data_IF_986848900716
#
_entry.id   IF_986848900716
#
_cell.length_a   1.000
_cell.length_b   1.000
_cell.length_c   1.000
_cell.angle_alpha   90.00
_cell.angle_beta   90.00
_cell.angle_gamma   90.00
#
_symmetry.space_group_name_H-M   'P 1'
#
loop_
_entity.id
_entity.type
_entity.pdbx_description
1 polymer ?
#
# COMPACT_ATOMS: atom_id res chain seq x y z
N UNK A 1 -40.26 5.51 -2.02
CA UNK A 1 -38.91 5.16 -2.73
C UNK A 1 -38.00 5.56 -3.32
N UNK A 2 -36.70 6.62 -3.17
CA UNK A 2 -35.88 7.42 -3.44
C UNK A 2 -35.04 6.48 -3.83
N UNK A 3 -34.72 6.37 -5.43
CA UNK A 3 -33.54 5.66 -6.32
C UNK A 3 -32.48 6.74 -5.56
N UNK A 4 -31.63 6.38 -4.98
CA UNK A 4 -30.30 6.47 -5.25
C UNK A 4 -29.12 6.11 -5.92
N UNK A 5 -29.01 7.21 -6.94
CA UNK A 5 -28.19 7.33 -8.19
C UNK A 5 -26.83 7.62 -7.98
N UNK A 6 -26.02 6.12 -7.61
CA UNK A 6 -24.64 6.28 -7.27
C UNK A 6 -23.69 6.57 -8.00
N UNK A 7 -24.08 7.03 -9.24
CA UNK A 7 -22.90 7.59 -10.38
C UNK A 7 -22.98 9.08 -9.79
N UNK A 8 -24.43 9.66 -9.78
CA UNK A 8 -24.60 11.02 -9.57
C UNK A 8 -23.84 11.44 -8.46
N UNK A 9 -23.89 10.65 -7.27
CA UNK A 9 -23.15 10.54 -6.18
C UNK A 9 -22.02 10.90 -6.41
N UNK A 10 -21.07 9.69 -7.13
CA UNK A 10 -19.88 9.88 -7.52
C UNK A 10 -19.13 10.85 -8.18
N UNK A 11 -19.69 11.72 -9.44
CA UNK A 11 -19.94 12.55 -9.96
C UNK A 11 -19.85 14.62 -9.10
N UNK A 12 -20.49 14.19 -8.22
CA UNK A 12 -20.72 15.30 -7.38
C UNK A 12 -19.69 15.57 -6.58
N UNK A 13 -19.49 14.44 -5.67
CA UNK A 13 -17.91 14.07 -4.43
C UNK A 13 -16.63 14.16 -5.64
N UNK A 14 -16.34 13.71 -6.55
CA UNK A 14 -15.14 13.97 -7.24
C UNK A 14 -15.45 15.75 -7.74
N UNK A 15 -16.45 16.13 -7.98
CA UNK A 15 -16.36 17.95 -8.32
C UNK A 15 -16.35 18.83 -7.49
N UNK A 16 -16.77 18.48 -5.71
CA UNK A 16 -16.94 19.20 -4.60
C UNK A 16 -15.09 19.18 -4.15
N UNK A 17 -14.56 20.04 -4.45
CA UNK A 17 -13.10 20.12 -4.01
C UNK A 17 -12.87 20.09 -2.31
N UNK A 18 -13.61 19.58 -1.49
CA UNK A 18 -13.67 19.77 -0.22
C UNK A 18 -12.81 18.77 0.39
N UNK A 19 -13.57 17.75 0.40
CA UNK A 19 -13.10 16.49 0.93
C UNK A 19 -12.06 15.53 0.67
N UNK A 20 -10.98 15.19 0.63
CA UNK A 20 -9.85 14.34 0.49
C UNK A 20 -10.45 12.56 0.64
N UNK A 21 -11.28 12.35 -0.60
CA UNK A 21 -11.78 11.03 -0.43
C UNK A 21 -11.01 10.26 -1.23
N UNK A 22 -10.67 9.46 -0.83
CA UNK A 22 -9.68 7.81 -1.30
C UNK A 22 -10.62 6.68 -1.94
N UNK A 23 -11.12 6.65 -3.44
CA UNK A 23 -11.77 5.47 -3.46
C UNK A 23 -11.23 4.54 -3.48
N UNK A 24 -11.22 3.38 -2.87
CA UNK A 24 -10.39 2.12 -2.91
C UNK A 24 -11.60 0.94 -3.46
N UNK A 25 -11.49 0.69 -4.44
CA UNK A 25 -12.54 -0.48 -5.00
C UNK A 25 -11.76 -1.37 -4.38
N UNK A 26 -12.67 -2.13 -3.14
CA UNK A 26 -12.55 -3.42 -2.06
C UNK A 26 -13.17 -4.31 -3.30
N UNK A 27 -14.06 -4.04 -4.16
CA UNK A 27 -14.77 -5.03 -4.63
C UNK A 27 -14.24 -6.16 -4.87
N UNK A 28 -12.86 -6.24 -5.51
CA UNK A 28 -11.80 -7.51 -6.10
C UNK A 28 -11.55 -8.39 -4.99
N UNK A 29 -11.67 -8.16 -3.42
CA UNK A 29 -11.25 -8.87 -2.86
C UNK A 29 -12.18 -10.32 -2.17
N UNK A 30 -11.99 -11.37 -2.76
CA UNK A 30 -12.30 -12.75 -2.89
C UNK A 30 -12.10 -13.06 -1.53
N UNK A 31 -12.57 -12.51 -0.37
CA UNK A 31 -12.27 -12.86 1.07
C UNK A 31 -12.59 -14.60 1.13
N UNK A 32 -13.21 -15.14 0.57
CA UNK A 32 -13.94 -16.59 0.78
C UNK A 32 -12.19 -17.32 -0.18
N UNK A 33 -11.93 -16.45 -0.92
CA UNK A 33 -10.47 -17.60 -1.38
C UNK A 33 -9.37 -17.21 -0.34
N UNK A 34 -8.94 -15.90 0.13
CA UNK A 34 -8.04 -15.84 1.56
C UNK A 34 -8.27 -16.28 2.09
N UNK A 35 -9.65 -16.74 2.79
CA UNK A 35 -10.16 -17.65 4.03
C UNK A 35 -10.00 -18.92 3.61
N UNK A 36 -10.05 -19.38 2.45
CA UNK A 36 -9.54 -20.84 1.98
C UNK A 36 -8.47 -21.15 1.64
N UNK A 37 -7.45 -20.00 1.08
CA UNK A 37 -6.22 -20.63 1.38
C UNK A 37 -5.14 -20.39 2.23
N UNK A 38 -5.85 -19.38 3.78
CA UNK A 38 -5.23 -19.60 5.23
C UNK A 38 -5.87 -20.83 6.16
N UNK A 39 -7.02 -21.54 5.38
CA UNK A 39 -7.31 -22.87 5.84
C UNK A 39 -6.64 -23.50 5.53
N UNK A 40 -6.11 -23.86 4.27
CA UNK A 40 -5.58 -25.00 3.26
C UNK A 40 -4.19 -25.19 3.87
N UNK A 41 -3.35 -23.89 4.57
CA UNK A 41 -1.89 -23.97 5.03
C UNK A 41 -2.40 -24.43 6.45
N UNK A 42 -3.08 -23.95 7.30
CA UNK A 42 -3.71 -24.28 8.96
C UNK A 42 -4.25 -25.67 8.86
N UNK A 43 -4.92 -26.33 7.64
CA UNK A 43 -5.36 -28.08 7.60
C UNK A 43 -3.94 -28.77 7.57
N UNK A 44 -2.91 -28.45 6.98
CA UNK A 44 -1.79 -29.03 6.99
C UNK A 44 -1.50 -29.79 8.23
N UNK A 45 -0.96 -31.63 7.65
CA UNK A 45 -1.13 -32.67 8.11
C UNK A 45 -0.19 -32.26 9.76
N UNK A 46 0.03 -33.43 10.64
CA UNK A 46 1.27 -33.44 11.59
C UNK A 46 2.46 -33.35 10.64
N UNK A 47 3.78 -32.88 11.13
CA UNK A 47 4.87 -32.80 10.72
C UNK A 47 5.90 -33.02 12.21
N UNK A 48 6.53 -33.68 12.04
CA UNK A 48 7.73 -34.20 12.65
C UNK A 48 9.36 -32.70 12.64
N UNK A 49 9.40 -31.81 12.12
CA UNK A 49 9.94 -30.95 12.03
C UNK A 49 9.54 -29.29 11.91
N UNK A 50 7.65 -29.47 12.00
CA UNK A 50 7.12 -28.16 12.04
C UNK A 50 7.00 -27.36 11.25
N UNK A 51 7.18 -28.35 9.93
CA UNK A 51 6.91 -27.05 8.46
C UNK A 51 5.72 -27.40 7.99
N UNK A 52 4.78 -28.33 8.53
CA UNK A 52 3.30 -28.09 8.08
C UNK A 52 2.57 -27.26 7.92
N UNK A 53 2.27 -27.14 9.31
CA UNK A 53 1.30 -25.58 9.60
C UNK A 53 1.82 -24.26 9.39
N UNK A 54 1.30 -24.10 8.60
CA UNK A 54 2.23 -22.38 8.12
C UNK A 54 0.88 -21.39 8.39
N UNK A 55 1.08 -20.16 8.67
CA UNK A 55 0.68 -18.97 7.96
C UNK A 55 1.59 -18.46 7.07
N UNK A 56 0.90 -17.97 5.58
CA UNK A 56 1.85 -17.29 4.32
C UNK A 56 1.87 -15.92 5.09
N UNK A 57 3.49 -15.67 4.34
CA UNK A 57 3.81 -14.11 4.92
C UNK A 57 2.73 -13.07 4.74
N UNK A 58 2.47 -13.37 3.81
CA UNK A 58 0.90 -11.95 3.70
C UNK A 58 0.07 -11.95 4.05
N UNK A 59 -0.35 -12.90 4.85
CA UNK A 59 -1.52 -12.75 6.22
C UNK A 59 -1.11 -12.22 7.78
N UNK A 60 0.51 -12.43 7.54
CA UNK A 60 1.10 -11.54 8.68
C UNK A 60 1.01 -9.75 8.78
N UNK A 61 0.50 -9.50 7.54
CA UNK A 61 -0.14 -7.84 7.46
C UNK A 61 -1.32 -7.74 7.41
N UNK A 62 -2.18 -8.81 7.41
CA UNK A 62 -3.63 -8.45 6.95
C UNK A 62 -4.05 -8.04 8.31
N UNK A 63 -5.18 -6.85 7.99
CA UNK A 63 -5.87 -6.46 8.86
C UNK A 63 -4.91 -5.30 9.61
N UNK A 64 -6.27 -4.81 10.36
CA UNK A 64 -5.99 -3.64 11.79
C UNK A 64 -4.98 -3.61 12.07
N UNK A 65 -4.85 -4.82 13.51
CA UNK A 65 -3.31 -4.62 14.32
C UNK A 65 -2.40 -4.97 13.87
N UNK A 66 -2.05 -5.80 12.58
CA UNK A 66 -0.98 -6.16 11.81
C UNK A 66 -0.41 -4.86 11.38
N UNK A 67 -1.62 -3.99 10.67
CA UNK A 67 -1.31 -2.60 10.32
C UNK A 67 -0.56 -1.58 11.15
N UNK A 68 -1.12 -1.50 12.59
CA UNK A 68 -0.96 -0.79 13.62
C UNK A 68 0.40 -1.40 14.08
N UNK A 69 0.98 -2.72 14.01
CA UNK A 69 1.87 -3.06 14.81
C UNK A 69 2.97 -2.56 13.76
N UNK A 70 2.43 -3.07 12.46
CA UNK A 70 3.55 -2.55 11.42
C UNK A 70 4.16 -0.86 11.28
N UNK A 71 3.05 0.15 11.62
CA UNK A 71 3.27 1.14 11.78
C UNK A 71 4.64 1.42 13.04
N UNK A 72 4.03 0.94 14.25
CA UNK A 72 5.14 0.87 15.16
C UNK A 72 6.32 0.27 15.38
N UNK A 73 6.26 -0.74 14.28
CA UNK A 73 7.89 -1.26 14.44
C UNK A 73 8.56 -0.65 13.56
N UNK A 74 7.96 0.45 12.30
CA UNK A 74 8.39 1.34 11.46
C UNK A 74 9.74 3.04 12.35
N UNK A 75 8.49 2.72 13.64
CA UNK A 75 9.09 3.88 14.56
C UNK A 75 9.93 2.89 15.89
N UNK A 76 9.95 2.28 16.01
CA UNK A 76 11.06 1.29 16.59
C UNK A 76 12.02 1.50 16.85
N UNK A 77 13.21 2.14 18.04
CA UNK A 77 14.66 1.94 17.31
C UNK A 77 15.49 1.06 17.73
N UNK A 78 15.00 0.25 18.16
CA UNK A 78 15.05 -1.14 18.73
C UNK A 78 15.24 -2.11 17.34
N UNK A 79 14.36 -1.92 16.76
CA UNK A 79 13.97 -2.64 15.06
C UNK A 79 15.08 -2.21 14.59
N UNK A 80 16.53 -2.65 14.97
CA UNK A 80 17.10 -1.72 13.80
C UNK A 80 17.32 -2.14 12.37
N UNK A 81 17.14 -3.34 11.75
CA UNK A 81 16.88 -3.56 10.60
C UNK A 81 16.07 -2.66 9.78
N UNK A 82 14.69 -2.23 10.47
CA UNK A 82 13.99 -1.38 9.84
C UNK A 82 14.15 0.33 9.94
N UNK A 83 14.98 0.26 10.73
CA UNK A 83 15.70 1.65 11.52
C UNK A 83 16.78 2.26 10.17
N UNK A 84 17.67 1.23 10.28
CA UNK A 84 18.95 1.35 9.20
C UNK A 84 18.09 1.42 7.54
N UNK A 85 16.99 0.76 7.25
CA UNK A 85 16.76 0.61 6.14
C UNK A 85 15.85 2.19 5.86
N UNK A 86 15.21 2.61 6.71
CA UNK A 86 14.60 4.35 6.83
C UNK A 86 15.84 4.94 6.98
N UNK A 87 16.74 5.29 7.75
CA UNK A 87 17.69 6.14 7.94
C UNK A 87 18.65 5.68 6.32
N UNK A 88 19.12 4.56 5.51
CA UNK A 88 19.66 5.12 4.73
C UNK A 88 19.09 5.15 3.40
N UNK A 89 17.62 5.24 3.39
CA UNK A 89 16.92 5.33 2.16
C UNK A 89 17.35 7.00 1.31
N UNK A 90 17.21 7.89 1.87
CA UNK A 90 16.74 9.23 1.18
C UNK A 90 18.96 8.91 0.33
N UNK A 91 19.71 8.59 1.37
CA UNK A 91 20.97 8.51 0.40
C UNK A 91 21.30 7.38 -0.61
N UNK A 92 20.19 6.38 -0.49
CA UNK A 92 20.09 5.37 -1.72
C UNK A 92 19.26 5.63 -2.56
N UNK A 93 18.28 5.96 -2.77
CA UNK A 93 17.48 7.65 -3.01
C UNK A 93 18.16 8.27 -4.49
N UNK A 94 19.29 9.30 -3.84
CA UNK A 94 20.13 10.27 -4.84
C UNK A 94 20.48 8.97 -5.42
N UNK A 95 21.25 8.17 -5.01
CA UNK A 95 22.40 7.01 -6.37
C UNK A 95 21.76 6.81 -7.08
N UNK A 96 19.76 6.25 -7.28
CA UNK A 96 19.17 5.62 -7.81
C UNK A 96 19.02 6.85 -8.89
N UNK A 97 18.19 7.54 -8.21
CA UNK A 97 17.53 9.02 -8.85
C UNK A 97 18.55 9.63 -9.94
N UNK A 98 20.41 9.82 -9.73
CA UNK A 98 20.83 10.54 -10.32
C UNK A 98 21.06 9.16 -11.87
N UNK A 99 20.48 8.53 -11.93
CA UNK A 99 20.94 7.33 -12.80
C UNK A 99 19.39 7.49 -13.60
N UNK A 100 18.50 8.03 -13.53
CA UNK A 100 17.08 7.65 -13.94
C UNK A 100 17.65 8.76 -15.06
N UNK A 101 16.75 8.24 -16.52
CA UNK A 101 16.81 9.08 -17.85
C UNK A 101 16.13 10.44 -17.48
N UNK A 102 16.49 11.54 -18.37
CA UNK A 102 15.68 12.14 -18.29
C UNK A 102 14.27 12.32 -18.85
N UNK A 103 13.18 11.27 -18.45
CA UNK A 103 11.68 10.81 -18.75
C UNK A 103 10.86 11.23 -18.49
N UNK A 104 9.56 11.19 -18.42
CA UNK A 104 8.41 10.86 -17.33
C UNK A 104 8.62 9.37 -17.19
N UNK A 105 7.52 9.43 -15.74
CA UNK A 105 7.77 8.25 -15.58
C UNK A 105 6.22 7.71 -14.79
N UNK A 106 5.86 6.79 -14.51
CA UNK A 106 5.13 6.94 -13.38
C UNK A 106 5.18 5.60 -12.18
N UNK A 107 4.75 5.92 -10.71
CA UNK A 107 5.20 5.09 -9.90
C UNK A 107 4.48 3.93 -9.44
N UNK A 108 4.87 2.66 -9.25
CA UNK A 108 4.58 1.58 -8.59
C UNK A 108 5.28 1.06 -7.29
N UNK A 109 4.41 1.07 -6.20
CA UNK A 109 4.99 0.62 -4.84
C UNK A 109 4.28 -0.67 -4.94
N UNK A 110 5.75 -1.96 -4.29
CA UNK A 110 4.95 -3.02 -3.86
C UNK A 110 5.18 -3.27 -2.53
N UNK A 111 4.15 -3.58 -1.78
CA UNK A 111 4.31 -3.30 -0.59
C UNK A 111 4.46 -1.54 -0.04
N UNK A 112 3.12 -1.25 0.09
CA UNK A 112 3.30 0.28 0.05
C UNK A 112 3.38 0.58 1.63
N UNK A 113 3.48 -0.26 2.67
CA UNK A 113 3.62 -0.25 4.17
C UNK A 113 3.10 1.68 4.79
N UNK A 114 3.73 1.99 5.36
CA UNK A 114 3.70 3.74 6.04
C UNK A 114 3.53 4.68 4.85
N UNK A 115 4.25 4.32 3.40
CA UNK A 115 4.23 5.49 2.49
C UNK A 115 5.40 6.12 2.84
N UNK A 116 5.87 6.32 3.53
CA UNK A 116 7.21 7.37 4.08
C UNK A 116 7.99 7.38 2.76
N UNK A 117 8.51 5.95 2.08
CA UNK A 117 9.72 6.23 1.12
C UNK A 117 8.79 6.32 -0.18
N UNK A 118 7.82 5.69 -0.58
CA UNK A 118 7.08 6.34 -1.68
C UNK A 118 6.91 8.11 -1.80
N UNK A 119 6.44 8.63 -0.25
CA UNK A 119 6.41 9.76 -0.40
C UNK A 119 7.70 11.13 -1.24
N UNK A 120 8.64 10.44 -0.94
CA UNK A 120 10.06 11.03 -1.60
C UNK A 120 10.18 10.86 -2.83
N UNK A 121 9.90 9.33 -3.42
CA UNK A 121 9.72 9.27 -4.50
C UNK A 121 8.95 10.28 -5.51
N UNK A 122 7.72 10.07 -5.06
CA UNK A 122 6.27 10.98 -5.34
C UNK A 122 6.41 12.06 -5.96
N UNK A 123 7.39 12.79 -5.04
CA UNK A 123 7.73 14.20 -4.50
C UNK A 123 8.97 14.76 -5.88
N UNK A 124 9.31 13.88 -6.02
CA UNK A 124 10.53 14.06 -7.08
C UNK A 124 9.93 13.78 -8.43
N UNK A 125 9.23 12.55 -8.97
CA UNK A 125 8.29 12.29 -10.49
C UNK A 125 7.33 13.66 -10.33
N UNK A 126 6.52 14.16 -9.41
CA UNK A 126 5.52 14.89 -9.50
C UNK A 126 5.85 16.18 -10.23
N UNK A 127 7.65 16.77 -10.12
CA UNK A 127 7.85 17.63 -10.59
C UNK A 127 8.51 17.44 -12.25
N UNK A 128 8.73 16.25 -12.54
CA UNK A 128 8.62 15.93 -13.95
C UNK A 128 7.72 15.63 -14.71
N UNK A 129 6.86 14.86 -14.03
CA UNK A 129 5.76 14.34 -14.72
C UNK A 129 4.09 15.05 -13.70
N UNK A 130 3.77 16.37 -13.93
CA UNK A 130 2.24 16.70 -13.42
C UNK A 130 1.28 15.44 -13.63
N UNK A 131 1.07 14.85 -14.56
CA UNK A 131 0.47 13.61 -14.67
C UNK A 131 0.69 12.86 -14.23
N UNK A 132 1.77 12.16 -13.59
CA UNK A 132 2.09 10.93 -12.44
C UNK A 132 1.06 10.28 -12.35
N UNK A 133 1.19 8.81 -12.45
CA UNK A 133 0.07 8.18 -12.10
C UNK A 133 0.85 7.06 -10.88
N UNK A 134 0.40 7.01 -9.82
CA UNK A 134 0.91 6.37 -8.27
C UNK A 134 -0.30 4.85 -8.53
N UNK A 135 0.67 3.77 -8.47
CA UNK A 135 -0.04 2.33 -8.57
C UNK A 135 0.42 1.80 -7.54
N UNK A 136 0.25 2.22 -6.31
CA UNK A 136 0.50 1.25 -4.48
C UNK A 136 -0.47 -0.10 -4.78
N UNK A 137 0.45 -1.22 -4.15
CA UNK A 137 0.11 -2.58 -4.33
C UNK A 137 0.50 -3.14 -3.01
N UNK A 138 -0.62 -3.57 -2.08
CA UNK A 138 -0.31 -4.33 -1.42
C UNK A 138 -1.59 -5.52 -0.94
N UNK A 139 -1.13 -6.61 -0.10
CA UNK A 139 -2.62 -7.43 0.45
C UNK A 139 -2.91 -6.78 1.19
N UNK A 140 -2.77 -5.96 1.85
CA UNK A 140 -3.42 -5.38 2.96
C UNK A 140 -4.51 -4.07 2.67
N UNK A 141 -5.57 -4.17 2.53
CA UNK A 141 -6.44 -3.00 2.25
C UNK A 141 -5.77 -1.77 3.14
N UNK A 142 -5.81 -2.22 4.78
CA UNK A 142 -5.62 -1.23 5.66
C UNK A 142 -4.03 -0.63 5.78
N UNK A 143 -3.23 -1.48 5.05
CA UNK A 143 -1.93 -0.92 5.24
C UNK A 143 -1.85 0.00 3.53
N UNK A 144 -3.00 -0.50 2.33
CA UNK A 144 -2.82 0.52 1.24
C UNK A 144 -3.90 1.87 2.04
N UNK A 145 -4.85 2.06 3.18
CA UNK A 145 -5.06 2.86 3.23
C UNK A 145 -3.93 3.81 4.56
N UNK A 146 -3.44 3.36 4.97
CA UNK A 146 -2.29 4.10 5.77
C UNK A 146 -1.12 4.90 4.78
N UNK A 147 -0.83 3.62 4.37
CA UNK A 147 0.41 4.59 3.40
C UNK A 147 0.15 5.34 2.10
N UNK A 148 -1.20 5.60 1.85
CA UNK A 148 -1.63 6.25 0.56
C UNK A 148 -2.06 7.30 1.32
N UNK A 149 -2.77 7.49 2.63
CA UNK A 149 -3.23 8.24 3.06
C UNK A 149 -2.02 9.31 3.57
N UNK A 150 -0.55 9.07 3.86
CA UNK A 150 0.21 9.83 4.23
C UNK A 150 1.07 9.94 3.23
N UNK A 151 1.13 9.63 2.04
CA UNK A 151 1.73 10.22 0.75
C UNK A 151 1.14 11.21 0.10
N UNK A 152 -0.30 10.90 0.02
CA UNK A 152 -1.27 11.41 -0.94
C UNK A 152 -1.59 12.85 -0.44
N UNK A 153 -1.37 13.39 1.53
CA UNK A 153 -1.59 14.51 2.22
C UNK A 153 -0.31 15.59 1.56
N UNK A 154 -0.85 16.76 0.66
CA UNK A 154 -0.08 17.84 0.27
C UNK A 154 0.33 17.90 -0.72
N UNK A 155 -0.20 16.36 -1.60
CA UNK A 155 0.67 16.13 -3.28
C UNK A 155 -1.09 15.99 -4.20
N UNK A 156 -0.86 16.52 -5.26
CA UNK A 156 -2.01 16.73 -6.20
C UNK A 156 -1.72 15.51 -6.75
N UNK A 157 -1.93 14.33 -6.12
CA UNK A 157 -1.61 12.73 -7.11
C UNK A 157 -3.00 12.23 -7.72
N UNK A 158 -2.86 11.26 -8.53
CA UNK A 158 -3.58 10.85 -9.26
C UNK A 158 -3.54 8.90 -8.81
N UNK A 159 -4.05 8.66 -7.89
CA UNK A 159 -3.89 7.21 -7.75
C UNK A 159 -4.61 5.84 -7.59
N UNK A 160 -4.24 4.84 -8.19
CA UNK A 160 -4.64 3.86 -8.96
C UNK A 160 -4.25 2.49 -8.05
N UNK A 161 -5.20 1.96 -7.12
CA UNK A 161 -4.70 1.08 -6.17
C UNK A 161 -5.09 -0.36 -6.27
N UNK A 162 -4.28 -1.10 -6.15
CA UNK A 162 -4.28 -2.58 -6.69
C UNK A 162 -3.96 -3.64 -5.66
N UNK A 163 -4.54 -5.29 -5.58
CA UNK A 163 -4.35 -5.96 -4.49
C UNK A 163 -3.74 -6.98 -5.17
N UNK A 164 -2.28 -7.26 -4.36
CA UNK A 164 -1.53 -8.39 -4.97
C UNK A 164 -2.08 -9.81 -3.94
N UNK A 165 -1.46 -10.38 -4.91
CA UNK A 165 -2.21 -11.89 -4.93
C UNK A 165 -0.77 -12.73 -5.18
N UNK A 166 -0.14 -13.98 -4.21
CA UNK A 166 0.90 -14.54 -4.83
C UNK A 166 0.43 -15.90 -4.54
#
# INVERSE_FOLDING_TARGET
MVKFNFEELLEDSLNEGGLGWTLCFVGGEDQSKKLTELTKHLRKGFSQTGDEKQIPSGFAYWGITPTIAWAYACNDPLYVVMKEGIDSFENRWCKIKSKLEDKKYHYVSLGVGTGMKDRSILRFFLKINPHLLYFPVDMSSEMLRLGVQGVAKGLSLRVVKFYQYK
#
